data_IF_625182865840
#
_entry.id   IF_625182865840
#
_cell.length_a   1.000
_cell.length_b   1.000
_cell.length_c   1.000
_cell.angle_alpha   90.00
_cell.angle_beta   90.00
_cell.angle_gamma   90.00
#
_symmetry.space_group_name_H-M   'P 1'
#
loop_
_entity.id
_entity.type
_entity.pdbx_description
1 polymer ?
#
# COMPACT_ATOMS: atom_id res chain seq x y z
N UNK A 1 14.90 39.40 2.98
CA UNK A 1 14.67 38.81 4.00
C UNK A 1 14.57 37.26 4.08
N UNK A 2 15.47 36.59 3.80
CA UNK A 2 15.75 35.15 3.98
C UNK A 2 16.02 34.32 4.73
N UNK A 3 15.30 34.30 5.81
CA UNK A 3 14.79 33.36 6.88
C UNK A 3 15.53 31.74 6.89
N UNK A 4 16.75 31.45 6.85
CA UNK A 4 17.27 30.42 6.88
C UNK A 4 17.09 29.80 8.56
N UNK A 5 16.26 28.82 8.61
CA UNK A 5 16.46 28.67 9.89
C UNK A 5 17.90 27.62 10.29
N UNK A 6 18.69 28.16 11.54
CA UNK A 6 19.69 27.63 11.97
C UNK A 6 20.18 26.24 11.98
N UNK A 7 20.67 25.45 10.72
CA UNK A 7 21.11 24.25 10.99
C UNK A 7 21.70 23.91 12.31
N UNK A 8 21.32 23.28 13.23
CA UNK A 8 22.21 22.68 14.62
C UNK A 8 23.58 22.26 14.06
N UNK A 9 24.64 22.72 14.60
CA UNK A 9 25.71 21.98 14.08
C UNK A 9 25.93 21.05 15.27
N UNK A 10 26.31 19.65 15.05
CA UNK A 10 26.10 19.05 16.28
C UNK A 10 27.65 19.09 16.95
N UNK A 11 27.17 19.76 18.27
CA UNK A 11 28.28 19.81 19.10
C UNK A 11 29.13 18.83 19.54
N UNK A 12 30.66 18.47 19.00
CA UNK A 12 31.33 17.44 19.55
C UNK A 12 31.37 16.70 20.56
N UNK A 13 30.62 17.13 21.64
CA UNK A 13 30.10 16.33 23.12
C UNK A 13 28.73 15.52 22.71
N UNK A 14 27.97 15.81 21.67
CA UNK A 14 26.55 15.12 21.63
C UNK A 14 26.83 14.05 20.63
N UNK A 15 26.32 12.66 21.00
CA UNK A 15 25.84 11.86 20.34
C UNK A 15 23.91 11.52 19.52
N UNK A 16 23.88 12.26 18.69
CA UNK A 16 22.78 12.01 17.64
C UNK A 16 22.35 10.25 16.92
N UNK A 17 21.66 9.49 17.52
CA UNK A 17 20.99 8.29 16.76
C UNK A 17 19.51 8.34 16.43
N UNK A 18 18.92 8.01 15.49
CA UNK A 18 18.30 7.18 15.36
C UNK A 18 18.07 5.65 15.12
N UNK A 19 17.21 4.77 15.63
CA UNK A 19 16.77 3.56 15.43
C UNK A 19 15.04 3.25 14.72
N UNK A 20 15.32 2.63 14.07
CA UNK A 20 14.11 2.10 13.64
C UNK A 20 13.32 0.89 14.03
N UNK A 21 11.60 1.01 14.69
CA UNK A 21 11.24 0.05 15.59
C UNK A 21 9.94 -0.15 14.57
N UNK A 22 9.31 -1.58 14.07
CA UNK A 22 8.35 -1.98 13.92
C UNK A 22 6.95 -1.33 14.69
N UNK A 23 6.14 -0.84 13.69
CA UNK A 23 5.17 0.16 13.82
C UNK A 23 4.23 -0.42 14.93
N UNK A 24 4.20 -1.99 15.13
CA UNK A 24 2.87 -3.03 16.02
C UNK A 24 2.17 -3.09 14.89
N UNK A 25 0.91 -3.98 15.40
CA UNK A 25 -0.10 -4.47 14.60
C UNK A 25 -0.39 -3.96 13.68
N UNK A 26 -0.68 -4.99 12.37
CA UNK A 26 -1.22 -4.09 11.05
C UNK A 26 -2.19 -4.83 10.33
N UNK A 27 -3.27 -3.84 9.84
CA UNK A 27 -4.41 -4.32 9.18
C UNK A 27 -3.97 -4.31 7.68
N UNK A 28 -4.19 -5.43 7.03
CA UNK A 28 -3.96 -5.39 5.74
C UNK A 28 -5.04 -5.61 4.50
N UNK A 29 -5.51 -5.24 3.96
CA UNK A 29 -6.93 -5.80 2.91
C UNK A 29 -6.00 -5.56 1.60
N UNK A 30 -6.36 -6.60 0.71
CA UNK A 30 -6.06 -7.48 -0.52
C UNK A 30 -6.99 -7.23 -1.28
N UNK A 31 -7.13 -6.88 -2.56
CA UNK A 31 -7.92 -7.44 -3.95
C UNK A 31 -7.98 -9.01 -4.58
N UNK A 32 -9.16 -9.31 -5.21
CA UNK A 32 -8.83 -10.49 -5.64
C UNK A 32 -8.37 -10.90 -6.62
N UNK A 33 -7.80 -10.23 -7.47
CA UNK A 33 -7.01 -9.90 -8.90
C UNK A 33 -5.52 -10.62 -8.92
N UNK A 34 -4.92 -10.13 -7.94
CA UNK A 34 -3.41 -11.17 -7.13
C UNK A 34 -3.39 -11.38 -6.26
N UNK A 35 -4.48 -12.35 -5.72
CA UNK A 35 -4.34 -12.81 -4.59
C UNK A 35 -3.08 -13.00 -3.64
N UNK A 36 -2.10 -13.99 -4.19
CA UNK A 36 -1.02 -14.65 -3.56
C UNK A 36 0.30 -13.04 -3.80
N UNK A 37 0.13 -12.24 -4.61
CA UNK A 37 1.14 -11.59 -4.88
C UNK A 37 0.50 -10.35 -3.77
N UNK A 38 -0.55 -9.82 -3.50
CA UNK A 38 -0.96 -8.44 -3.10
C UNK A 38 -0.41 -8.73 -1.44
N UNK A 39 -0.77 -9.77 -1.21
CA UNK A 39 -0.99 -10.73 0.03
C UNK A 39 0.39 -10.59 0.67
N UNK A 40 1.55 -11.51 -0.55
CA UNK A 40 3.34 -11.09 -0.01
C UNK A 40 3.78 -9.62 0.16
N UNK A 41 3.59 -8.89 -0.61
CA UNK A 41 3.40 -7.51 -0.83
C UNK A 41 3.42 -6.86 0.42
N UNK A 42 2.42 -7.07 0.73
CA UNK A 42 2.25 -6.77 2.62
C UNK A 42 2.67 -7.27 3.90
N UNK A 43 2.47 -8.66 3.76
CA UNK A 43 3.03 -9.67 4.97
C UNK A 43 4.26 -9.50 5.29
N UNK A 44 5.34 -9.82 3.57
CA UNK A 44 6.59 -9.88 3.92
C UNK A 44 7.56 -8.62 4.12
N UNK A 45 7.38 -7.20 4.26
CA UNK A 45 8.15 -6.18 4.65
C UNK A 45 6.83 -5.61 6.60
N UNK A 46 6.16 -6.08 6.53
CA UNK A 46 5.57 -6.36 7.43
C UNK A 46 6.57 -6.82 8.82
N UNK A 47 6.18 -7.99 8.32
CA UNK A 47 6.92 -9.54 9.25
C UNK A 47 8.34 -9.02 9.28
N UNK A 48 9.23 -8.99 8.17
CA UNK A 48 10.57 -8.23 8.16
C UNK A 48 10.93 -7.01 9.10
N UNK A 49 9.98 -6.23 9.17
CA UNK A 49 9.85 -5.49 10.53
C UNK A 49 9.96 -5.60 11.63
N UNK A 50 9.01 -6.42 11.75
CA UNK A 50 8.92 -7.51 13.13
C UNK A 50 10.18 -8.32 13.53
N UNK A 51 11.25 -8.30 12.86
CA UNK A 51 12.17 -9.34 13.45
C UNK A 51 12.22 -10.65 13.50
N UNK A 52 11.17 -11.42 12.79
CA UNK A 52 11.39 -12.82 12.80
C UNK A 52 12.18 -13.57 12.32
N UNK A 53 13.04 -14.38 12.53
CA UNK A 53 14.42 -15.18 11.88
C UNK A 53 13.79 -16.88 11.98
N UNK A 54 12.96 -17.49 12.50
CA UNK A 54 12.44 -18.62 12.79
C UNK A 54 10.91 -18.76 13.14
N UNK A 55 10.26 -19.59 11.97
CA UNK A 55 8.95 -19.55 11.88
C UNK A 55 7.43 -18.46 11.86
N UNK A 56 6.86 -18.73 11.84
CA UNK A 56 5.45 -17.39 11.77
C UNK A 56 5.25 -18.08 13.48
N UNK A 57 5.36 -17.57 14.66
CA UNK A 57 4.52 -17.94 15.61
C UNK A 57 2.90 -17.82 15.80
N UNK A 58 2.07 -18.87 16.41
CA UNK A 58 0.46 -18.25 16.36
C UNK A 58 0.36 -16.88 16.75
N UNK A 59 -0.63 -16.07 15.97
CA UNK A 59 -1.13 -14.89 16.43
C UNK A 59 -0.25 -13.81 15.68
N UNK A 60 0.88 -14.30 14.94
CA UNK A 60 1.76 -12.98 14.43
C UNK A 60 0.99 -12.74 13.05
N UNK A 61 0.44 -14.03 12.59
CA UNK A 61 -0.63 -13.72 11.05
C UNK A 61 -1.41 -14.27 11.16
N UNK A 62 -2.77 -13.55 11.06
CA UNK A 62 -4.29 -13.90 10.68
C UNK A 62 -4.93 -13.53 9.62
N UNK A 63 -5.47 -14.68 9.02
CA UNK A 63 -6.12 -14.39 7.66
C UNK A 63 -7.58 -14.17 8.23
N UNK A 64 -8.30 -13.58 7.64
CA UNK A 64 -9.57 -13.52 8.07
C UNK A 64 -10.18 -13.18 6.59
N UNK A 65 -11.48 -14.00 6.08
CA UNK A 65 -12.15 -13.83 5.12
C UNK A 65 -13.46 -13.58 5.62
N UNK A 66 -13.91 -12.61 4.89
CA UNK A 66 -15.34 -11.51 5.20
C UNK A 66 -15.74 -11.25 3.53
N UNK A 67 -16.79 -12.20 3.04
CA UNK A 67 -17.12 -12.04 1.76
C UNK A 67 -18.66 -11.25 1.59
N UNK A 68 -19.30 -11.59 3.15
CA UNK A 68 -20.48 -11.17 3.43
C UNK A 68 -20.59 -9.45 4.37
N UNK A 69 -19.52 -9.89 4.99
CA UNK A 69 -18.98 -8.74 6.17
C UNK A 69 -17.72 -7.53 5.95
N UNK A 70 -17.78 -7.73 4.11
CA UNK A 70 -16.10 -7.25 4.20
C UNK A 70 -16.47 -5.47 4.70
N UNK A 71 -17.15 -4.76 4.57
CA UNK A 71 -17.56 -3.24 5.20
C UNK A 71 -17.30 -3.12 6.66
N UNK A 72 -17.94 -4.07 7.14
CA UNK A 72 -18.07 -3.59 8.54
C UNK A 72 -16.54 -4.40 9.03
N UNK A 73 -15.82 -5.17 8.82
CA UNK A 73 -14.58 -5.95 8.97
C UNK A 73 -13.55 -4.45 8.82
N UNK A 74 -13.62 -4.31 7.14
CA UNK A 74 -12.67 -2.81 6.79
C UNK A 74 -12.80 -1.82 8.17
N UNK A 75 -14.33 -1.10 8.45
CA UNK A 75 -14.53 -0.41 9.91
C UNK A 75 -13.79 -1.08 10.90
N UNK A 76 -14.05 -1.93 11.41
CA UNK A 76 -13.78 -2.56 12.55
C UNK A 76 -11.54 -2.44 12.32
N UNK A 77 -11.33 -3.01 11.51
CA UNK A 77 -9.61 -2.39 11.19
C UNK A 77 -9.52 -1.16 10.91
N UNK A 78 -9.84 -0.43 10.45
CA UNK A 78 -9.54 0.46 10.22
C UNK A 78 -10.01 1.82 11.76
N UNK A 79 -10.22 1.34 12.56
CA UNK A 79 -11.60 2.33 14.02
C UNK A 79 -10.30 1.93 15.38
N UNK A 80 -10.25 0.16 14.88
CA UNK A 80 -9.69 -0.09 15.83
C UNK A 80 -8.36 0.30 16.84
N UNK A 81 -8.21 0.90 18.36
CA UNK A 81 -7.25 1.61 19.04
C UNK A 81 -5.62 0.44 18.52
N UNK A 82 -5.78 -1.15 18.75
CA UNK A 82 -4.51 -1.91 18.88
C UNK A 82 -4.13 -1.88 17.73
N UNK A 83 -4.63 -1.79 16.40
CA UNK A 83 -4.13 -1.54 15.30
C UNK A 83 -3.75 -0.49 14.82
N UNK A 84 -2.26 -0.05 14.02
CA UNK A 84 -1.25 0.84 14.47
C UNK A 84 -1.16 1.47 12.76
N UNK A 85 -1.14 0.53 11.97
CA UNK A 85 -1.07 0.56 10.66
C UNK A 85 -2.04 -0.26 9.46
N UNK A 86 -2.55 0.63 8.69
CA UNK A 86 -3.34 0.18 7.97
C UNK A 86 -2.35 0.16 6.07
N UNK A 87 -2.81 -1.10 5.28
CA UNK A 87 -2.21 -1.23 4.04
C UNK A 87 -3.51 -1.62 3.45
N UNK A 88 -4.06 -0.99 2.33
CA UNK A 88 -5.01 -1.25 1.51
C UNK A 88 -4.65 -1.30 0.05
N UNK A 89 -5.07 -2.39 -0.69
CA UNK A 89 -5.22 -2.19 -2.21
C UNK A 89 -6.35 -2.66 -3.47
N UNK A 90 -6.62 -1.64 -3.76
CA UNK A 90 -8.22 -1.84 -4.10
C UNK A 90 -8.83 -0.56 -4.69
N UNK A 91 -9.95 -0.08 -4.88
CA UNK A 91 -10.06 1.09 -5.80
C UNK A 91 -10.36 2.03 -4.81
N UNK A 92 -10.51 3.23 -5.75
CA UNK A 92 -10.25 4.33 -5.18
C UNK A 92 -11.01 4.98 -4.45
N UNK A 93 -12.51 4.53 -4.65
CA UNK A 93 -13.52 5.00 -3.57
C UNK A 93 -13.47 4.38 -2.57
N UNK A 94 -13.37 3.16 -2.83
CA UNK A 94 -13.08 2.74 -1.10
C UNK A 94 -11.85 2.74 -0.13
N UNK A 95 -10.96 3.16 -1.14
CA UNK A 95 -9.79 3.80 -0.07
C UNK A 95 -10.16 4.99 0.49
N UNK A 96 -10.69 5.66 -0.17
CA UNK A 96 -11.24 7.34 0.07
C UNK A 96 -12.20 7.43 1.57
N UNK A 97 -12.68 5.92 1.89
CA UNK A 97 -14.02 5.54 2.92
C UNK A 97 -13.08 5.26 4.10
N UNK A 98 -11.77 4.24 3.58
CA UNK A 98 -11.03 3.59 4.68
C UNK A 98 -10.49 4.70 5.22
N UNK A 99 -9.32 5.91 4.58
CA UNK A 99 -8.59 6.82 4.55
C UNK A 99 -9.83 7.58 5.85
N UNK A 100 -10.70 8.08 6.17
CA UNK A 100 -11.99 8.65 6.17
C UNK A 100 -11.91 8.06 7.79
N UNK A 101 -12.12 6.41 7.90
CA UNK A 101 -12.22 6.07 8.78
C UNK A 101 -11.23 5.94 9.66
N UNK A 102 -9.65 5.69 8.99
CA UNK A 102 -8.66 5.58 9.53
C UNK A 102 -8.19 6.88 10.75
N UNK A 103 -8.56 7.75 9.99
CA UNK A 103 -8.08 9.40 10.31
C UNK A 103 -8.95 9.36 12.30
N UNK A 104 -9.95 8.99 12.54
CA UNK A 104 -10.49 8.60 13.91
C UNK A 104 -9.63 8.60 14.93
N UNK A 105 -8.54 7.69 14.52
CA UNK A 105 -7.35 7.22 15.30
C UNK A 105 -5.51 7.64 14.73
N UNK A 106 -5.84 8.20 13.91
CA UNK A 106 -4.48 8.83 13.15
C UNK A 106 -3.93 8.11 12.87
N UNK A 107 -3.81 6.61 12.24
CA UNK A 107 -3.13 5.62 12.28
C UNK A 107 -2.05 5.78 10.71
N UNK A 108 -1.24 4.79 10.99
CA UNK A 108 -0.43 4.60 9.37
C UNK A 108 -0.67 4.46 8.13
N UNK A 109 -1.29 4.69 6.73
CA UNK A 109 -1.52 4.42 6.35
C UNK A 109 -0.96 4.06 4.77
N UNK A 110 -1.23 2.96 4.07
CA UNK A 110 -0.66 3.18 2.45
C UNK A 110 -1.59 2.39 1.85
N UNK A 111 -2.14 3.12 0.94
CA UNK A 111 -3.05 3.08 -0.48
C UNK A 111 -2.49 2.67 -1.86
N UNK A 112 -2.96 1.73 -1.74
CA UNK A 112 -2.19 1.51 -3.57
C UNK A 112 -3.84 1.20 -4.50
N UNK A 113 -4.56 2.24 -5.08
CA UNK A 113 -5.54 2.65 -5.51
C UNK A 113 -5.88 2.28 -7.11
N UNK A 114 -6.60 2.52 -7.94
CA UNK A 114 -6.60 2.36 -9.51
C UNK A 114 -6.16 3.89 -9.90
N UNK A 115 -5.73 3.13 -11.24
CA UNK A 115 -4.13 4.32 -12.11
C UNK A 115 -5.31 4.02 -13.35
N UNK A 116 -4.76 5.29 -13.87
CA UNK A 116 -5.38 5.14 -15.62
C UNK A 116 -3.98 5.37 -16.36
N UNK A 117 -3.27 4.11 -16.29
CA UNK A 117 -1.59 4.54 -16.64
C UNK A 117 -1.42 4.50 -18.44
N UNK A 118 -0.94 5.86 -18.69
CA UNK A 118 -0.88 5.74 -19.95
C UNK A 118 0.27 4.97 -20.28
N UNK A 119 0.31 4.98 -21.57
CA UNK A 119 1.00 4.12 -22.42
C UNK A 119 1.54 4.71 -23.76
N UNK A 120 2.84 5.25 -23.90
CA UNK A 120 3.14 6.85 -25.07
C UNK A 120 4.21 5.69 -25.81
N UNK A 121 4.02 6.14 -26.94
CA UNK A 121 4.94 5.21 -27.70
C UNK A 121 5.38 6.58 -28.67
N UNK A 122 7.15 7.13 -28.99
CA UNK A 122 7.41 7.94 -29.44
C UNK A 122 7.64 7.57 -31.10
N UNK A 123 7.82 8.51 -31.84
CA UNK A 123 8.11 8.44 -33.23
C UNK A 123 9.55 7.64 -33.52
N UNK A 124 10.73 7.78 -32.28
CA UNK A 124 12.00 7.19 -32.83
C UNK A 124 12.28 5.93 -32.36
N UNK A 125 10.99 5.34 -31.93
CA UNK A 125 11.06 4.10 -31.64
C UNK A 125 11.64 3.05 -32.42
N UNK A 126 12.89 2.41 -32.22
CA UNK A 126 13.42 1.46 -33.02
C UNK A 126 13.07 0.53 -33.54
N UNK A 127 11.57 -0.39 -32.35
CA UNK A 127 11.13 -1.60 -32.79
C UNK A 127 9.38 -1.71 -32.24
N UNK A 128 8.79 -0.88 -33.22
CA UNK A 128 7.46 -0.75 -33.09
C UNK A 128 6.63 -2.25 -32.58
N UNK A 129 7.15 -3.20 -33.07
CA UNK A 129 6.52 -4.74 -32.80
C UNK A 129 6.55 -5.36 -31.62
N UNK A 130 7.96 -4.89 -31.04
CA UNK A 130 8.12 -4.72 -29.41
C UNK A 130 7.25 -3.71 -28.63
N UNK A 131 6.96 -2.70 -28.76
CA UNK A 131 6.12 -1.53 -28.19
C UNK A 131 4.97 -2.12 -28.35
N UNK A 132 4.06 -2.94 -29.71
CA UNK A 132 2.60 -3.53 -29.80
C UNK A 132 2.72 -5.23 -28.34
N UNK A 133 3.79 -5.74 -28.63
CA UNK A 133 4.14 -6.50 -27.50
C UNK A 133 3.79 -6.42 -26.29
N UNK A 134 4.32 -4.80 -26.03
CA UNK A 134 4.44 -4.71 -24.20
C UNK A 134 2.55 -3.99 -24.15
N UNK A 135 2.28 -3.27 -25.38
CA UNK A 135 1.06 -2.99 -25.25
C UNK A 135 -0.02 -4.14 -24.50
N UNK A 136 0.23 -5.38 -25.49
CA UNK A 136 -1.23 -6.03 -25.09
C UNK A 136 -0.99 -6.70 -23.63
N UNK A 137 0.25 -6.71 -23.20
CA UNK A 137 0.64 -6.55 -21.88
C UNK A 137 0.13 -6.15 -20.68
N UNK A 138 -0.28 -4.58 -20.73
CA UNK A 138 -0.61 -3.72 -20.27
C UNK A 138 -2.61 -3.37 -20.71
N UNK A 139 -2.80 -3.93 -21.38
CA UNK A 139 -4.34 -4.30 -21.45
C UNK A 139 -4.53 -5.78 -20.77
N UNK A 140 -4.78 -5.84 -19.57
CA UNK A 140 -5.75 -6.64 -18.76
C UNK A 140 -6.95 -7.01 -19.34
N UNK A 141 -7.45 -8.19 -19.60
CA UNK A 141 -8.92 -8.29 -20.32
C UNK A 141 -10.05 -7.40 -19.75
N UNK A 142 -10.86 -6.65 -20.82
CA UNK A 142 -11.74 -5.97 -20.26
C UNK A 142 -12.74 -6.03 -19.23
N UNK A 143 -12.54 -6.16 -18.11
CA UNK A 143 -14.12 -6.17 -17.19
C UNK A 143 -13.97 -5.52 -16.68
N UNK A 144 -13.09 -3.93 -16.98
CA UNK A 144 -13.08 -2.49 -15.94
C UNK A 144 -13.86 -1.38 -16.75
N UNK A 145 -14.30 -1.43 -17.64
CA UNK A 145 -14.83 -0.48 -18.17
C UNK A 145 -15.78 -0.16 -19.12
N UNK A 146 -16.87 -0.34 -18.43
CA UNK A 146 -18.11 0.47 -19.21
C UNK A 146 -17.70 2.08 -19.68
N UNK A 147 -17.26 2.22 -19.95
CA UNK A 147 -16.95 3.72 -20.95
C UNK A 147 -16.67 3.38 -22.18
N UNK A 148 -17.46 3.54 -23.04
CA UNK A 148 -17.72 3.67 -24.75
C UNK A 148 -17.74 5.34 -24.59
N UNK A 149 -16.26 5.85 -24.77
CA UNK A 149 -16.04 7.15 -25.58
C UNK A 149 -16.91 7.30 -26.27
N UNK A 150 -18.22 7.81 -26.31
CA UNK A 150 -18.69 8.60 -27.53
C UNK A 150 -17.92 9.73 -27.41
#
# INVERSE_FOLDING_TARGET
MENRLPRLKARSSNRVSTVKEPVGVCGLITPWNFPAAMITRKIGPALAAGSFRVGIPKGVVNIVTALEDTPEVGHTLTTHPDIKKISFTGSTRVGKLLMGQAFSTVKRVSWELGGNAPFIVFDDVEDIDTAGRWRSCVEVPRYWTNLRLR
#
